data_IF_295190498266
#
_entry.id   IF_295190498266
#
_cell.length_a   1.000
_cell.length_b   1.000
_cell.length_c   1.000
_cell.angle_alpha   90.00
_cell.angle_beta   90.00
_cell.angle_gamma   90.00
#
_symmetry.space_group_name_H-M   'P 1'
#
loop_
_entity.id
_entity.type
_entity.pdbx_description
1 polymer ?
#
# COMPACT_ATOMS: atom_id res chain seq x y z
N UNK A 1 -18.21 -35.75 38.71
CA UNK A 1 -17.12 -34.83 38.13
C UNK A 1 -17.30 -34.99 36.98
N UNK A 2 -17.25 -33.89 36.11
CA UNK A 2 -17.44 -34.29 34.37
C UNK A 2 -15.63 -34.04 34.07
N UNK A 3 -15.31 -34.70 34.08
CA UNK A 3 -13.86 -34.67 33.30
C UNK A 3 -14.17 -33.85 31.82
N UNK A 4 -13.50 -32.70 31.12
CA UNK A 4 -13.54 -31.49 30.57
C UNK A 4 -13.08 -32.05 29.30
N UNK A 5 -14.18 -31.96 28.70
CA UNK A 5 -14.26 -32.25 26.76
C UNK A 5 -13.64 -30.85 26.34
N UNK A 6 -12.85 -30.12 26.98
CA UNK A 6 -12.12 -29.07 26.42
C UNK A 6 -10.91 -29.60 26.04
N UNK A 7 -10.41 -30.01 26.42
CA UNK A 7 -8.63 -30.72 26.81
C UNK A 7 -8.55 -31.36 25.45
N UNK A 8 -9.55 -31.70 24.74
CA UNK A 8 -9.70 -32.96 23.67
C UNK A 8 -10.12 -32.40 22.45
N UNK A 9 -10.64 -30.93 22.66
CA UNK A 9 -10.40 -29.88 21.51
C UNK A 9 -8.96 -29.70 20.98
N UNK A 10 -8.10 -29.17 21.41
CA UNK A 10 -6.90 -28.23 21.77
C UNK A 10 -5.74 -29.00 20.72
N UNK A 11 -5.79 -30.68 21.28
CA UNK A 11 -5.25 -31.48 20.08
C UNK A 11 -5.57 -31.64 18.42
N UNK A 12 -6.83 -31.35 18.15
CA UNK A 12 -7.25 -31.04 16.86
C UNK A 12 -6.83 -30.19 16.27
N UNK A 13 -6.25 -29.09 16.66
CA UNK A 13 -6.11 -28.29 16.18
C UNK A 13 -4.26 -27.89 15.66
N UNK A 14 -3.97 -28.56 16.50
CA UNK A 14 -2.19 -28.58 15.76
C UNK A 14 -1.67 -29.16 15.12
N UNK A 15 -2.58 -30.77 14.58
CA UNK A 15 -2.59 -31.28 13.63
C UNK A 15 -2.35 -30.96 11.83
N UNK A 16 -3.38 -30.17 11.88
CA UNK A 16 -3.76 -29.41 10.70
C UNK A 16 -2.84 -28.18 10.08
N UNK A 17 -1.84 -28.16 10.96
CA UNK A 17 -0.60 -26.76 11.11
C UNK A 17 0.41 -27.76 10.20
N UNK A 18 0.30 -29.29 10.43
CA UNK A 18 1.98 -29.46 10.09
C UNK A 18 1.78 -30.41 8.65
N UNK A 19 0.49 -30.72 7.99
CA UNK A 19 0.41 -31.27 6.76
C UNK A 19 -0.26 -30.35 5.52
N UNK A 20 0.32 -29.74 5.18
CA UNK A 20 -0.19 -28.50 4.33
C UNK A 20 1.61 -28.02 3.54
N UNK A 21 2.62 -28.85 3.81
CA UNK A 21 3.71 -28.59 3.61
C UNK A 21 3.93 -29.83 2.53
N UNK A 22 3.85 -29.92 1.23
CA UNK A 22 4.17 -30.57 -0.28
C UNK A 22 3.18 -30.41 -1.46
N UNK A 23 3.90 -30.21 -2.46
CA UNK A 23 3.17 -30.10 -3.92
C UNK A 23 2.56 -28.97 -4.13
N UNK A 24 2.73 -27.89 -4.29
CA UNK A 24 2.51 -27.17 -5.94
C UNK A 24 3.93 -26.40 -5.75
N UNK A 25 4.60 -26.72 -6.26
CA UNK A 25 6.09 -26.20 -6.64
C UNK A 25 5.99 -24.70 -7.63
N UNK A 26 5.84 -23.92 -7.30
CA UNK A 26 6.43 -22.44 -7.92
C UNK A 26 7.37 -22.24 -7.18
N UNK A 27 8.33 -22.01 -7.62
CA UNK A 27 9.69 -20.95 -7.64
C UNK A 27 9.10 -19.48 -7.32
N UNK A 28 8.85 -19.25 -6.18
CA UNK A 28 8.72 -18.21 -5.50
C UNK A 28 10.27 -17.25 -5.46
N UNK A 29 10.32 -16.94 -6.65
CA UNK A 29 11.65 -15.72 -6.51
C UNK A 29 11.40 -15.27 -5.14
N UNK A 30 12.37 -15.30 -3.95
CA UNK A 30 12.86 -14.97 -3.53
C UNK A 30 13.16 -13.80 -3.53
N UNK A 31 12.54 -12.52 -4.27
CA UNK A 31 13.12 -10.93 -4.57
C UNK A 31 13.86 -10.76 -3.22
N UNK A 32 15.38 -11.26 -3.54
CA UNK A 32 16.04 -10.31 -2.40
C UNK A 32 15.83 -8.85 -2.05
N UNK A 33 15.07 -8.19 -0.88
CA UNK A 33 14.64 -6.90 -0.53
C UNK A 33 15.75 -6.50 -0.69
N UNK A 34 15.98 -5.17 -1.72
CA UNK A 34 16.92 -4.32 -2.27
C UNK A 34 17.54 -4.10 -1.09
N UNK A 35 19.13 -3.50 -1.62
CA UNK A 35 19.94 -3.14 -0.54
C UNK A 35 19.96 -1.44 -0.76
N UNK A 36 18.43 -1.32 -0.05
CA UNK A 36 17.98 0.39 -0.41
C UNK A 36 17.61 0.69 -2.33
N UNK A 37 17.09 1.80 -2.18
CA UNK A 37 17.08 2.86 -3.25
C UNK A 37 18.24 3.77 -2.99
N UNK A 38 18.65 3.81 -4.13
CA UNK A 38 20.19 4.64 -4.40
C UNK A 38 19.73 5.84 -6.00
N UNK A 39 20.17 6.47 -5.72
CA UNK A 39 20.03 7.37 -7.63
C UNK A 39 20.74 6.80 -8.28
N UNK A 40 21.74 6.07 -8.25
CA UNK A 40 22.04 5.39 -8.79
C UNK A 40 21.76 3.90 -9.68
N UNK A 41 20.21 3.34 -8.58
CA UNK A 41 19.45 2.66 -8.91
C UNK A 41 18.52 2.39 -9.44
N UNK A 42 17.60 3.78 -8.67
CA UNK A 42 16.36 3.95 -8.45
C UNK A 42 15.55 3.90 -9.71
N UNK A 43 16.57 4.32 -11.20
CA UNK A 43 15.53 4.22 -12.63
C UNK A 43 15.21 3.31 -12.85
N UNK A 44 16.21 1.76 -12.48
CA UNK A 44 15.37 0.65 -13.01
C UNK A 44 13.98 -0.01 -11.98
N UNK A 45 13.84 1.17 -11.15
CA UNK A 45 11.94 0.96 -10.22
C UNK A 45 10.96 1.90 -10.75
N UNK A 46 11.33 2.56 -11.74
CA UNK A 46 10.34 3.37 -12.30
C UNK A 46 9.52 2.66 -13.46
N UNK A 47 7.99 2.33 -13.00
CA UNK A 47 7.45 1.73 -14.10
C UNK A 47 7.47 2.01 -15.44
N UNK A 48 8.08 1.50 -16.26
CA UNK A 48 7.86 1.66 -18.10
C UNK A 48 8.65 2.88 -18.29
N UNK A 49 9.93 3.59 -17.65
CA UNK A 49 11.24 3.95 -17.83
C UNK A 49 12.06 4.01 -18.97
N UNK A 50 11.70 2.56 -19.69
CA UNK A 50 12.49 2.38 -21.02
C UNK A 50 11.16 1.74 -22.21
N UNK A 51 9.94 1.70 -21.92
CA UNK A 51 9.42 1.91 -22.55
C UNK A 51 8.68 2.61 -24.07
N UNK A 52 9.10 1.89 -25.05
CA UNK A 52 9.24 2.86 -26.01
C UNK A 52 8.05 3.02 -26.58
N UNK A 53 8.22 4.32 -27.35
CA UNK A 53 6.67 5.12 -28.21
C UNK A 53 7.30 4.87 -29.27
N UNK A 54 6.66 4.94 -30.14
CA UNK A 54 6.61 5.25 -31.64
C UNK A 54 6.06 6.98 -32.49
N UNK A 55 7.36 7.45 -33.00
CA UNK A 55 7.84 9.03 -33.82
C UNK A 55 6.93 8.76 -34.96
N UNK A 56 6.74 10.10 -35.02
CA UNK A 56 6.27 10.23 -36.62
C UNK A 56 7.23 9.84 -37.56
N UNK A 57 8.04 9.41 -37.49
CA UNK A 57 9.31 9.03 -38.65
C UNK A 57 8.88 7.60 -38.80
N UNK A 58 8.65 7.19 -37.20
CA UNK A 58 7.96 5.10 -37.78
C UNK A 58 9.17 4.64 -36.51
N UNK A 59 10.32 5.61 -36.14
CA UNK A 59 11.35 5.06 -34.91
C UNK A 59 10.66 5.01 -33.74
N UNK A 60 11.38 4.40 -32.78
CA UNK A 60 11.07 3.83 -31.53
C UNK A 60 11.46 3.93 -30.79
N UNK A 61 11.58 5.04 -29.65
CA UNK A 61 12.19 5.88 -28.29
C UNK A 61 11.54 5.44 -26.99
N UNK A 62 12.74 5.23 -25.54
CA UNK A 62 12.09 6.05 -24.65
C UNK A 62 11.92 7.23 -24.27
N UNK A 63 10.73 7.42 -24.14
CA UNK A 63 10.50 8.91 -23.29
C UNK A 63 11.73 9.61 -22.25
N UNK A 64 12.28 10.43 -22.42
CA UNK A 64 13.30 11.17 -21.46
C UNK A 64 11.82 12.46 -20.63
N UNK A 65 11.24 12.02 -19.50
CA UNK A 65 10.20 12.59 -18.81
C UNK A 65 11.19 14.09 -18.04
N UNK A 66 11.06 14.95 -18.50
CA UNK A 66 11.03 15.98 -17.75
C UNK A 66 9.88 17.72 -17.25
N UNK A 67 8.59 16.21 -17.61
CA UNK A 67 7.31 17.13 -16.56
C UNK A 67 7.14 16.12 -15.17
N UNK A 68 7.87 16.03 -14.42
CA UNK A 68 7.79 15.20 -12.90
C UNK A 68 7.27 16.36 -12.05
N UNK A 69 7.09 18.00 -12.52
CA UNK A 69 6.58 18.69 -12.07
C UNK A 69 4.84 18.56 -11.82
N UNK A 70 4.86 18.12 -13.16
CA UNK A 70 3.11 17.60 -13.26
C UNK A 70 2.68 16.69 -12.82
N UNK A 71 3.26 15.40 -12.83
CA UNK A 71 2.73 14.56 -12.22
C UNK A 71 4.32 13.33 -12.67
N UNK A 72 4.41 12.46 -11.54
CA UNK A 72 5.72 11.93 -11.73
C UNK A 72 5.14 10.42 -12.19
N UNK A 73 6.08 9.54 -12.82
CA UNK A 73 5.97 8.08 -12.97
C UNK A 73 5.74 7.39 -11.60
N UNK A 74 5.04 6.37 -11.95
CA UNK A 74 4.79 5.25 -10.61
C UNK A 74 6.06 4.45 -10.58
N UNK A 75 6.33 4.33 -9.23
CA UNK A 75 7.85 3.43 -8.71
C UNK A 75 7.21 1.72 -8.65
N UNK A 76 7.89 0.96 -8.89
CA UNK A 76 7.46 -0.27 -9.27
C UNK A 76 7.54 -0.87 -7.42
N UNK A 77 7.81 -0.81 -6.57
CA UNK A 77 7.46 -1.11 -5.43
C UNK A 77 5.76 -0.67 -4.79
N UNK A 78 5.80 0.44 -5.19
CA UNK A 78 4.19 1.18 -4.87
C UNK A 78 3.39 0.56 -5.93
N UNK A 79 3.79 -0.29 -7.03
CA UNK A 79 2.73 -0.96 -8.18
C UNK A 79 2.64 -2.43 -7.16
N UNK A 80 3.64 -3.26 -6.95
CA UNK A 80 3.20 -4.44 -6.30
C UNK A 80 2.66 -4.08 -5.37
N UNK A 81 3.28 -3.41 -4.29
CA UNK A 81 2.60 -2.88 -3.00
C UNK A 81 0.54 -3.03 -2.96
N UNK A 82 0.91 -2.04 -4.35
CA UNK A 82 -1.39 -2.00 -4.85
C UNK A 82 -2.15 -3.13 -4.91
N UNK A 83 -1.22 -3.67 -6.00
CA UNK A 83 -1.53 -5.63 -6.54
C UNK A 83 -1.29 -6.29 -5.54
N UNK A 84 -0.09 -6.47 -4.13
CA UNK A 84 -0.76 -7.22 -3.56
C UNK A 84 -1.86 -6.79 -2.65
N UNK A 85 -2.35 -6.13 -1.87
CA UNK A 85 -3.44 -5.38 -1.32
C UNK A 85 -4.42 -5.59 -2.15
N UNK A 86 -4.60 -5.34 -2.83
CA UNK A 86 -5.92 -5.84 -3.71
C UNK A 86 -6.86 -7.05 -3.49
N UNK A 87 -5.72 -8.10 -2.93
CA UNK A 87 -6.16 -8.91 -2.92
C UNK A 87 -6.97 -9.00 -1.32
N UNK A 88 -6.54 -8.54 -0.72
CA UNK A 88 -6.67 -8.21 0.71
C UNK A 88 -8.10 -7.05 1.20
N UNK A 89 -8.35 -6.41 -0.04
CA UNK A 89 -9.54 -5.50 -0.12
C UNK A 89 -10.83 -5.95 0.82
N UNK A 90 -10.98 -4.64 1.38
CA UNK A 90 -12.27 -4.79 2.50
C UNK A 90 -12.96 -3.26 2.78
N UNK A 91 -14.03 -3.27 3.39
CA UNK A 91 -14.33 -2.26 4.12
C UNK A 91 -13.70 -1.64 4.87
N UNK A 92 -13.46 -0.22 5.49
CA UNK A 92 -12.82 0.30 6.48
C UNK A 92 -13.93 0.94 7.63
N UNK A 93 -13.86 0.65 8.70
CA UNK A 93 -14.14 0.70 10.03
C UNK A 93 -15.64 0.38 9.78
N UNK A 94 -16.30 -0.20 8.94
CA UNK A 94 -17.75 -0.79 9.79
C UNK A 94 -17.87 -2.21 8.82
N UNK A 95 -16.99 -2.91 8.18
CA UNK A 95 -17.12 -4.43 8.20
C UNK A 95 -16.86 -5.36 9.24
N UNK A 96 -17.36 -6.59 9.22
CA UNK A 96 -17.49 -7.09 10.12
C UNK A 96 -16.16 -9.02 9.28
N UNK A 97 -15.37 -8.89 8.53
CA UNK A 97 -14.94 -9.23 7.95
C UNK A 97 -13.37 -9.65 8.36
N UNK A 98 -12.57 -10.63 8.09
CA UNK A 98 -11.23 -10.35 8.35
C UNK A 98 -10.63 -9.65 7.41
N UNK A 99 -11.22 -9.43 5.93
CA UNK A 99 -10.42 -8.44 5.00
C UNK A 99 -10.62 -7.14 5.14
N UNK A 100 -11.98 -6.60 6.11
CA UNK A 100 -12.32 -5.17 6.74
C UNK A 100 -11.35 -5.04 7.80
N UNK A 101 -11.36 -6.00 8.39
CA UNK A 101 -10.14 -5.88 9.72
C UNK A 101 -8.57 -4.98 9.24
N UNK A 102 -8.31 -6.20 8.12
CA UNK A 102 -7.24 -5.85 7.64
C UNK A 102 -6.65 -4.73 7.17
N UNK A 103 -7.61 -3.94 5.89
CA UNK A 103 -8.15 -2.73 5.46
C UNK A 103 -7.98 -1.74 6.25
N UNK A 104 -8.25 -1.51 7.74
CA UNK A 104 -8.70 -0.76 8.95
C UNK A 104 -7.66 -0.31 9.34
N UNK A 105 -7.01 -1.65 9.76
CA UNK A 105 -5.60 -1.39 9.99
C UNK A 105 -4.74 -1.01 9.18
N UNK A 106 -4.13 -1.71 8.13
CA UNK A 106 -3.69 -1.24 6.92
C UNK A 106 -4.38 0.44 7.12
N UNK A 107 -5.18 1.26 6.86
CA UNK A 107 -5.59 2.98 6.77
C UNK A 107 -5.04 3.33 7.89
N UNK A 108 -5.25 2.93 8.80
CA UNK A 108 -5.04 3.52 10.16
C UNK A 108 -3.13 3.70 10.30
N UNK A 109 -2.41 2.44 10.14
CA UNK A 109 -1.19 2.53 10.11
C UNK A 109 -0.29 3.61 9.32
N UNK A 110 -1.44 3.44 7.90
CA UNK A 110 -0.50 4.26 7.11
C UNK A 110 -0.32 6.13 7.24
N UNK A 111 -1.84 6.65 8.42
CA UNK A 111 -1.78 7.94 8.57
C UNK A 111 -0.53 8.02 9.34
N UNK A 112 -0.41 7.68 10.57
CA UNK A 112 0.98 7.34 11.13
C UNK A 112 1.98 7.46 10.47
N UNK A 113 2.52 6.63 9.08
CA UNK A 113 3.70 6.52 8.46
C UNK A 113 3.89 8.36 7.75
N UNK A 114 2.28 8.82 7.44
CA UNK A 114 2.15 10.16 7.04
C UNK A 114 2.44 11.41 7.68
N UNK A 115 2.60 11.22 9.26
CA UNK A 115 2.31 11.70 9.76
C UNK A 115 4.30 11.91 10.00
N UNK A 116 4.76 10.31 10.18
CA UNK A 116 6.17 10.46 10.73
C UNK A 116 6.78 11.40 9.68
N UNK A 117 6.17 10.91 8.18
CA UNK A 117 7.25 11.62 7.00
C UNK A 117 7.31 13.54 6.37
N UNK A 118 6.27 13.82 6.99
CA UNK A 118 6.15 15.25 7.18
C UNK A 118 6.88 15.77 8.63
N UNK A 119 7.19 14.79 9.41
CA UNK A 119 7.77 15.33 10.68
C UNK A 119 6.50 15.77 12.02
N UNK A 120 5.23 15.40 11.84
CA UNK A 120 4.61 15.78 12.50
C UNK A 120 3.75 14.80 13.63
N UNK A 121 3.75 15.22 14.69
CA UNK A 121 3.37 14.40 16.02
C UNK A 121 1.99 13.72 15.78
N UNK A 122 1.97 12.70 16.59
CA UNK A 122 0.54 11.56 16.36
C UNK A 122 -0.35 12.44 17.61
N UNK A 123 0.20 12.90 18.51
CA UNK A 123 -0.66 13.48 20.11
C UNK A 123 -1.38 14.90 19.50
N UNK A 124 -0.49 15.67 18.77
CA UNK A 124 -1.02 17.19 18.34
C UNK A 124 -1.49 17.43 16.66
N UNK A 125 -1.43 16.08 15.85
CA UNK A 125 -2.08 16.01 14.29
C UNK A 125 -2.83 14.99 13.97
N UNK A 126 -3.09 15.41 13.20
CA UNK A 126 -4.11 14.03 12.29
C UNK A 126 -3.62 14.31 10.91
N UNK A 127 -4.12 13.03 10.05
CA UNK A 127 -3.94 12.59 8.68
C UNK A 127 -4.82 12.80 8.59
N UNK A 128 -5.45 13.50 7.54
CA UNK A 128 -7.10 13.11 6.41
C UNK A 128 -6.44 12.83 5.13
N UNK A 129 -7.14 11.63 4.86
CA UNK A 129 -6.81 11.59 3.37
C UNK A 129 -8.30 12.30 2.13
N UNK A 130 -7.38 13.06 1.60
CA UNK A 130 -8.12 14.06 0.45
C UNK A 130 -8.39 13.13 -0.82
N UNK A 131 -8.70 13.93 -2.15
CA UNK A 131 -8.56 13.64 -3.10
C UNK A 131 -7.39 13.79 -3.97
N UNK A 132 -7.15 15.29 -3.89
CA UNK A 132 -5.87 15.82 -4.33
C UNK A 132 -5.39 17.25 -3.15
N UNK A 133 -4.35 17.65 -3.36
CA UNK A 133 -4.10 18.84 -2.94
C UNK A 133 -5.25 20.18 -2.53
N UNK A 134 -5.93 20.05 -4.12
CA UNK A 134 -6.94 21.25 -4.21
C UNK A 134 -7.95 20.91 -3.19
N UNK A 135 -8.74 19.50 -3.50
CA UNK A 135 -9.83 19.44 -2.51
C UNK A 135 -9.50 19.83 -1.35
N UNK A 136 -8.18 18.86 -0.52
CA UNK A 136 -8.25 19.69 0.96
C UNK A 136 -8.01 21.05 1.34
N UNK A 137 -7.59 21.62 0.33
CA UNK A 137 -7.48 23.10 0.44
C UNK A 137 -8.68 24.05 0.55
N UNK A 138 -9.28 23.43 -0.34
CA UNK A 138 -11.35 23.93 -0.38
C UNK A 138 -11.46 22.71 0.47
N UNK A 139 -11.73 21.65 1.52
CA UNK A 139 -12.39 21.61 2.46
C UNK A 139 -12.13 22.03 3.48
N UNK A 140 -10.52 22.11 3.86
CA UNK A 140 -9.92 23.15 4.85
C UNK A 140 -10.39 24.78 5.00
N UNK A 141 -10.93 25.14 3.50
CA UNK A 141 -11.11 26.54 3.18
C UNK A 141 -12.75 26.53 4.38
N UNK A 142 -13.85 25.96 3.38
CA UNK A 142 -15.12 25.75 3.96
C UNK A 142 -15.43 24.94 5.32
N UNK A 143 -13.98 24.36 6.21
CA UNK A 143 -14.20 24.19 7.63
C UNK A 143 -14.16 25.26 8.16
N UNK A 144 -12.73 26.30 7.89
CA UNK A 144 -12.31 27.30 9.02
C UNK A 144 -13.10 28.56 8.63
N UNK A 145 -13.99 28.57 7.38
CA UNK A 145 -14.47 29.95 7.19
C UNK A 145 -15.66 29.21 7.96
N UNK A 146 -15.85 30.05 9.54
CA UNK A 146 -16.16 30.73 10.28
C UNK A 146 -16.86 32.24 10.15
N UNK A 147 -18.51 32.16 9.53
CA UNK A 147 -18.49 33.55 9.06
C UNK A 147 -18.61 34.19 10.33
N UNK A 148 -17.92 35.22 10.44
CA UNK A 148 -17.97 36.71 10.71
C UNK A 148 -18.88 37.61 10.23
N UNK A 149 -20.28 37.51 10.51
CA UNK A 149 -20.89 38.66 10.23
C UNK A 149 -21.68 39.05 11.20
#
# INVERSE_FOLDING_TARGET
MKQSKIAQRFLCVALVAMMSLTACGKETKEEEKPAGYTIDNIRKYVVGVDEQVELDDGSKRAIINFDNAATTPALQPVSDEVEAQMKMYGSIGRGYSKKSDYSTDLYNNTRSKVLQFVGADEENYTCFYVNNTTDGLNKLASALITSED
#
